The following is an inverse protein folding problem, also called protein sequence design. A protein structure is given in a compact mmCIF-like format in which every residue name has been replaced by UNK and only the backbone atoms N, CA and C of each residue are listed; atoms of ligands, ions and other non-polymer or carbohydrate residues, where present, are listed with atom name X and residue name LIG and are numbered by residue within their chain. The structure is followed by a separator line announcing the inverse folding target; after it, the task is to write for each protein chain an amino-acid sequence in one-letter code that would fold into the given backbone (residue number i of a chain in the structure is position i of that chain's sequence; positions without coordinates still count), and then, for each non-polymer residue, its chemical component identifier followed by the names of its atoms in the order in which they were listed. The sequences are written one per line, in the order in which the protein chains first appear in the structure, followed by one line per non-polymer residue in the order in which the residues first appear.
data_IF_186181654655
#
_entry.id   IF_186181654655
#
_cell.length_a   1.000
_cell.length_b   1.000
_cell.length_c   1.000
_cell.angle_alpha   90.00
_cell.angle_beta   90.00
_cell.angle_gamma   90.00
#
_symmetry.space_group_name_H-M   'P 1'
#
loop_
_entity.id
_entity.type
_entity.pdbx_description
1 polymer ?
#
# COMPACT_ATOMS: atom_id res chain seq x y z
N UNK A 1 -40.97 -9.92 -56.59
CA UNK A 1 -39.60 -10.69 -55.49
C UNK A 1 -40.23 -9.44 -54.68
N UNK A 2 -40.97 -10.46 -53.40
CA UNK A 2 -40.65 -9.54 -51.78
C UNK A 2 -39.99 -10.59 -51.02
N UNK A 3 -38.60 -10.05 -50.45
CA UNK A 3 -38.01 -10.68 -49.68
C UNK A 3 -38.52 -10.25 -48.22
N UNK A 4 -39.09 -11.18 -47.32
CA UNK A 4 -39.70 -11.29 -46.36
C UNK A 4 -38.50 -10.87 -45.10
N UNK A 5 -38.82 -9.99 -44.05
CA UNK A 5 -38.16 -9.38 -42.60
C UNK A 5 -38.05 -11.02 -41.72
N UNK A 6 -37.07 -11.57 -41.26
CA UNK A 6 -36.87 -12.71 -40.46
C UNK A 6 -36.57 -11.94 -39.11
N UNK A 7 -37.43 -12.18 -38.22
CA UNK A 7 -37.00 -11.31 -36.83
C UNK A 7 -36.23 -12.33 -35.92
N UNK A 8 -35.21 -12.13 -35.57
CA UNK A 8 -33.99 -12.66 -35.05
C UNK A 8 -34.25 -12.44 -33.19
N UNK A 9 -35.23 -13.57 -32.67
CA UNK A 9 -35.35 -13.17 -31.29
C UNK A 9 -34.02 -13.52 -30.37
N UNK A 10 -33.05 -12.50 -29.99
CA UNK A 10 -32.32 -12.94 -28.91
C UNK A 10 -32.67 -12.90 -27.61
N UNK A 11 -32.66 -14.27 -27.03
CA UNK A 11 -33.47 -14.68 -25.70
C UNK A 11 -31.90 -14.44 -24.61
N UNK A 12 -31.40 -13.02 -24.20
CA UNK A 12 -30.91 -12.99 -23.41
C UNK A 12 -30.84 -14.01 -21.72
N UNK A 13 -30.28 -14.83 -22.04
CA UNK A 13 -29.75 -15.73 -20.95
C UNK A 13 -29.02 -14.68 -20.13
N UNK A 14 -29.65 -14.76 -18.89
CA UNK A 14 -28.84 -13.41 -17.76
C UNK A 14 -27.81 -14.25 -17.22
N UNK A 15 -26.69 -14.17 -17.61
CA UNK A 15 -25.47 -14.65 -16.81
C UNK A 15 -25.78 -13.74 -15.48
N UNK A 16 -25.88 -14.07 -14.07
CA UNK A 16 -25.66 -13.49 -13.17
C UNK A 16 -24.00 -13.71 -12.87
N UNK A 17 -23.05 -12.66 -13.21
CA UNK A 17 -21.50 -12.85 -12.83
C UNK A 17 -21.54 -12.29 -11.57
N UNK A 18 -21.31 -13.27 -10.40
CA UNK A 18 -21.09 -12.93 -9.32
C UNK A 18 -19.95 -12.68 -9.32
N UNK A 19 -19.62 -11.12 -8.10
CA UNK A 19 -18.16 -11.01 -8.55
C UNK A 19 -17.30 -11.66 -8.06
N UNK A 20 -16.59 -12.65 -8.50
CA UNK A 20 -15.40 -13.29 -8.04
C UNK A 20 -14.56 -11.90 -7.50
N UNK A 21 -14.33 -11.96 -6.33
CA UNK A 21 -13.41 -11.36 -5.26
C UNK A 21 -12.24 -12.30 -5.64
N UNK A 22 -11.35 -11.90 -6.25
CA UNK A 22 -10.27 -12.77 -6.53
C UNK A 22 -9.39 -12.41 -5.27
N UNK A 23 -9.45 -13.12 -4.12
CA UNK A 23 -8.49 -12.89 -2.84
C UNK A 23 -7.05 -12.69 -3.36
N UNK A 24 -6.48 -12.01 -4.06
CA UNK A 24 -5.23 -11.89 -4.17
C UNK A 24 -4.71 -12.24 -2.67
N UNK A 25 -3.48 -13.52 -2.89
CA UNK A 25 -2.68 -13.87 -2.03
C UNK A 25 -2.11 -12.62 -1.20
N UNK A 26 -2.30 -12.06 0.09
CA UNK A 26 -2.32 -11.59 1.20
C UNK A 26 -0.67 -11.21 1.21
N UNK A 27 -0.21 -12.32 0.89
CA UNK A 27 1.98 -12.34 1.60
C UNK A 27 2.01 -11.35 -0.01
N UNK A 28 1.37 -11.84 -1.12
CA UNK A 28 2.34 -11.22 -1.93
C UNK A 28 1.63 -9.82 -2.35
N UNK A 29 0.22 -9.29 -1.67
CA UNK A 29 -0.45 -8.06 -1.75
C UNK A 29 0.96 -6.97 -0.88
N UNK A 30 1.04 -7.51 0.01
CA UNK A 30 1.93 -7.47 1.27
C UNK A 30 3.50 -6.74 0.88
N UNK A 31 3.92 -7.71 0.24
CA UNK A 31 5.19 -7.80 -0.61
C UNK A 31 5.35 -6.54 -1.37
N UNK A 32 3.86 -6.58 -2.45
CA UNK A 32 4.05 -5.71 -3.64
C UNK A 32 3.74 -4.20 -3.03
N UNK A 33 3.25 -4.30 -1.76
CA UNK A 33 2.99 -2.69 -1.49
C UNK A 33 4.36 -2.55 -0.71
N UNK A 34 4.81 -2.92 -0.11
CA UNK A 34 6.22 -2.65 0.83
C UNK A 34 7.67 -2.71 -0.27
N UNK A 35 7.32 -2.87 -1.69
CA UNK A 35 8.06 -2.79 -2.60
C UNK A 35 7.71 -1.23 -2.95
N UNK A 36 6.86 -1.17 -3.07
CA UNK A 36 6.16 0.13 -3.62
C UNK A 36 5.94 1.67 -2.28
N UNK A 37 6.39 1.05 -1.50
CA UNK A 37 6.34 1.80 -0.26
C UNK A 37 7.92 1.93 -0.45
N UNK A 38 9.11 1.33 0.03
CA UNK A 38 10.41 1.12 0.08
C UNK A 38 10.92 2.78 -1.03
N UNK A 39 10.65 1.87 -1.97
CA UNK A 39 11.15 2.90 -3.49
C UNK A 39 10.19 4.51 -3.30
N UNK A 40 9.17 5.09 -2.81
CA UNK A 40 8.37 5.87 -3.02
C UNK A 40 8.77 6.48 -1.06
N UNK A 41 9.45 6.15 -0.21
CA UNK A 41 9.98 6.53 0.72
C UNK A 41 11.80 6.62 0.60
N UNK A 42 12.21 6.07 0.19
CA UNK A 42 13.71 6.00 -0.32
C UNK A 42 14.05 7.21 -1.65
N UNK A 43 12.93 7.17 -1.93
CA UNK A 43 13.13 8.45 -3.68
C UNK A 43 13.71 9.90 -2.64
N UNK A 44 14.67 10.44 -2.80
CA UNK A 44 15.61 11.22 -2.59
C UNK A 44 15.54 12.07 -4.14
N UNK A 45 14.98 11.68 -5.11
CA UNK A 45 14.79 12.74 -6.42
C UNK A 45 13.99 13.90 -5.93
N UNK A 46 13.44 14.12 -5.28
CA UNK A 46 12.78 15.18 -4.90
C UNK A 46 13.26 15.95 -3.43
N UNK A 47 14.52 15.90 -3.87
CA UNK A 47 15.71 16.65 -2.90
C UNK A 47 15.67 17.82 -2.03
N UNK A 48 14.20 18.46 -2.25
CA UNK A 48 14.01 19.82 -1.66
C UNK A 48 14.56 19.51 -0.39
N UNK A 49 15.29 20.14 0.15
CA UNK A 49 15.08 20.19 1.77
C UNK A 49 14.05 20.83 2.92
N UNK A 50 13.00 21.05 1.83
CA UNK A 50 11.62 21.27 2.39
C UNK A 50 11.56 20.27 3.37
N UNK A 51 11.12 20.55 4.62
CA UNK A 51 10.06 19.93 5.62
C UNK A 51 9.12 19.11 5.06
N UNK A 52 8.36 19.88 4.16
CA UNK A 52 6.76 19.58 4.06
C UNK A 52 7.10 18.07 2.83
N UNK A 53 8.54 18.32 2.01
CA UNK A 53 8.54 17.02 1.19
C UNK A 53 8.60 16.10 1.85
N UNK A 54 9.58 16.10 3.17
CA UNK A 54 9.75 15.00 4.18
C UNK A 54 8.53 14.21 4.97
N UNK A 55 8.22 15.21 4.94
CA UNK A 55 6.60 14.86 5.85
C UNK A 55 5.41 14.29 4.61
N UNK A 56 5.44 14.67 3.53
CA UNK A 56 4.64 14.23 2.67
C UNK A 56 5.04 12.70 2.13
N UNK A 57 5.98 12.64 1.75
CA UNK A 57 6.70 11.10 1.60
C UNK A 57 6.61 10.10 3.24
N UNK A 58 6.60 10.39 3.99
CA UNK A 58 5.99 9.91 5.42
C UNK A 58 4.72 9.55 5.42
N UNK A 59 3.77 10.91 5.26
CA UNK A 59 1.87 10.27 4.94
C UNK A 59 2.04 9.27 3.88
N UNK A 60 2.60 9.44 2.70
CA UNK A 60 2.34 8.39 1.58
C UNK A 60 2.75 6.83 2.37
N UNK A 61 3.57 7.17 2.87
CA UNK A 61 4.55 5.62 3.48
C UNK A 61 3.49 5.37 4.71
N UNK A 62 2.85 6.10 5.34
CA UNK A 62 1.69 5.88 6.39
C UNK A 62 0.39 4.81 5.78
N UNK A 63 0.05 5.71 4.41
CA UNK A 63 -1.48 5.46 3.73
C UNK A 63 -0.83 4.31 3.23
N UNK A 64 0.53 4.07 2.66
CA UNK A 64 0.63 2.36 2.18
C UNK A 64 0.53 1.54 3.70
N UNK A 65 1.17 1.67 4.56
CA UNK A 65 1.04 0.67 5.92
C UNK A 65 -0.39 0.31 6.41
N UNK A 66 -1.53 1.35 6.50
CA UNK A 66 -2.50 1.39 6.89
C UNK A 66 -3.83 1.06 5.88
N UNK A 67 -3.58 1.60 4.77
CA UNK A 67 -4.88 1.16 3.71
C UNK A 67 -5.55 2.55 3.96
N UNK A 68 -6.64 2.67 2.77
CA UNK A 68 -7.94 3.45 3.17
C UNK A 68 -8.39 2.88 4.76
N UNK A 69 -9.03 4.15 5.57
CA UNK A 69 -9.89 4.14 6.92
C UNK A 69 -8.67 3.97 8.09
N UNK A 70 -7.08 3.67 7.43
CA UNK A 70 -6.75 3.76 8.43
C UNK A 70 -6.50 4.65 9.60
N UNK A 71 -6.08 4.92 10.87
CA UNK A 71 -6.27 6.12 12.10
C UNK A 71 -5.17 7.63 11.28
N UNK A 72 -4.04 7.04 10.77
CA UNK A 72 -3.22 7.92 10.63
C UNK A 72 -3.18 8.27 9.21
N UNK A 73 -4.08 7.74 8.15
CA UNK A 73 -4.57 7.79 6.70
C UNK A 73 -4.66 9.23 5.71
N UNK A 74 -3.82 9.63 5.64
CA UNK A 74 -4.17 11.03 5.12
C UNK A 74 -4.37 11.40 3.55
N UNK A 75 -5.50 11.16 2.99
CA UNK A 75 -6.45 11.43 1.72
C UNK A 75 -5.30 12.60 0.89
N UNK A 76 -5.19 13.64 1.45
CA UNK A 76 -4.74 14.59 0.66
C UNK A 76 -2.62 14.20 0.75
N UNK A 77 -2.55 13.87 1.15
CA UNK A 77 -1.15 13.03 0.61
C UNK A 77 -0.83 12.10 -0.36
N UNK A 78 -2.04 11.67 -0.59
CA UNK A 78 -2.21 10.23 -1.98
C UNK A 78 -1.74 9.21 -1.44
N UNK A 79 -2.17 8.28 -1.74
CA UNK A 79 -1.61 6.66 -1.26
C UNK A 79 -1.15 5.85 -2.59
N UNK A 80 0.45 5.78 -2.76
CA UNK A 80 1.18 5.31 -3.94
C UNK A 80 0.79 3.51 -4.05
N UNK A 81 0.38 2.90 -3.30
CA UNK A 81 -0.19 1.52 -2.98
C UNK A 81 -1.24 1.20 -3.34
N UNK A 82 -2.42 2.42 -3.86
CA UNK A 82 -3.56 2.38 -4.17
C UNK A 82 -3.59 1.29 -5.17
N UNK A 83 -4.88 0.26 -4.68
CA UNK A 83 -5.22 -0.75 -5.57
C UNK A 83 -3.89 -2.18 -5.79
N UNK A 84 -2.89 -2.22 -4.77
CA UNK A 84 -1.87 -3.17 -4.77
C UNK A 84 -2.35 -4.36 -3.75
N UNK A 85 -3.48 -3.80 -2.38
CA UNK A 85 -4.10 -4.48 -2.04
C UNK A 85 -4.95 -3.50 -0.84
N UNK A 86 -4.67 -4.08 0.48
CA UNK A 86 -5.89 -3.88 1.27
C UNK A 86 -4.84 -2.55 2.72
N UNK A 87 -3.84 -2.90 2.23
CA UNK A 87 -2.99 -1.78 3.60
C UNK A 87 -2.01 -2.91 4.09
N UNK A 88 -0.95 -2.98 4.01
CA UNK A 88 -0.11 -3.68 4.38
C UNK A 88 -0.11 -4.62 5.54
N UNK A 89 -0.49 -3.93 6.55
CA UNK A 89 -1.13 -4.18 7.82
C UNK A 89 -2.28 -4.94 7.81
N UNK A 90 -3.11 -4.38 7.01
CA UNK A 90 -4.25 -5.78 6.91
C UNK A 90 -3.90 -7.12 6.03
N UNK A 91 -3.48 -6.91 4.98
CA UNK A 91 -2.62 -7.73 4.27
C UNK A 91 -1.69 -8.89 5.07
N UNK A 92 -0.12 -8.15 5.52
CA UNK A 92 -0.16 -9.18 6.48
C UNK A 92 -0.62 -9.92 7.71
N UNK A 93 -1.95 -9.09 8.40
CA UNK A 93 -2.89 -9.80 9.70
C UNK A 93 -3.47 -11.24 8.84
N UNK A 94 -3.81 -10.46 7.49
CA UNK A 94 -4.75 -11.50 6.49
C UNK A 94 -4.24 -12.79 6.20
N UNK A 95 -2.75 -12.69 6.40
CA UNK A 95 -1.87 -13.72 6.00
C UNK A 95 -1.39 -14.86 7.11
N UNK A 96 -2.20 -15.77 8.01
CA UNK A 96 -2.40 -16.25 9.01
C UNK A 96 -1.31 -17.92 8.96
N UNK A 97 -1.04 -18.01 9.39
CA UNK A 97 0.22 -19.32 9.49
C UNK A 97 1.19 -19.47 9.05
N UNK A 98 1.72 -18.55 8.63
CA UNK A 98 3.04 -18.06 8.08
C UNK A 98 3.79 -17.38 8.93
N UNK A 99 5.03 -18.05 9.69
CA UNK A 99 5.72 -17.52 10.83
C UNK A 99 6.45 -16.32 10.21
N UNK A 100 7.18 -16.25 9.10
CA UNK A 100 7.52 -14.89 8.28
C UNK A 100 7.04 -13.71 8.52
N UNK A 101 5.50 -13.79 8.24
CA UNK A 101 4.84 -12.81 8.27
C UNK A 101 4.55 -12.10 9.52
N UNK A 102 5.05 -12.39 10.90
CA UNK A 102 4.56 -11.87 12.26
C UNK A 102 6.12 -11.10 12.39
N UNK A 103 6.90 -11.69 12.05
CA UNK A 103 8.62 -10.66 11.46
C UNK A 103 8.47 -9.72 11.01
N UNK A 104 7.83 -9.83 9.68
CA UNK A 104 7.75 -8.49 8.39
C UNK A 104 6.69 -7.61 8.95
N UNK A 105 5.68 -7.81 9.72
CA UNK A 105 4.72 -7.05 10.71
C UNK A 105 5.36 -5.85 12.02
N UNK A 106 6.49 -6.75 12.48
CA UNK A 106 7.17 -6.09 13.36
C UNK A 106 7.76 -4.82 12.99
N UNK A 107 8.65 -5.39 12.03
CA UNK A 107 9.18 -3.75 11.07
C UNK A 107 8.52 -3.12 10.64
N UNK A 108 7.54 -3.82 9.80
CA UNK A 108 6.51 -2.67 9.10
C UNK A 108 5.74 -1.95 10.38
N UNK A 109 5.54 -1.88 11.32
CA UNK A 109 5.13 -1.29 12.67
C UNK A 109 6.14 -0.16 13.48
N UNK A 110 7.53 -1.03 13.25
CA UNK A 110 8.64 -0.17 13.75
C UNK A 110 8.99 1.14 12.33
N UNK A 111 8.98 0.99 11.16
CA UNK A 111 8.71 1.59 10.41
C UNK A 111 7.57 2.30 10.52
N UNK A 112 6.37 2.19 10.61
CA UNK A 112 4.79 3.04 11.09
C UNK A 112 5.53 4.26 12.43
N UNK A 113 6.20 3.34 13.42
CA UNK A 113 6.20 4.04 14.60
C UNK A 113 7.09 5.44 14.24
N UNK A 114 8.37 5.47 13.29
CA UNK A 114 9.33 6.48 13.33
C UNK A 114 8.61 6.98 12.18
N UNK A 115 8.14 6.67 11.04
CA UNK A 115 6.78 7.64 10.06
C UNK A 115 6.55 8.69 11.04
N UNK A 116 5.32 8.50 11.99
CA UNK A 116 4.69 9.46 12.98
C UNK A 116 5.78 10.29 13.56
N UNK A 117 6.79 9.74 14.28
CA UNK A 117 8.08 10.57 14.63
C UNK A 117 8.39 11.90 13.87
N UNK A 118 8.60 11.13 12.25
CA UNK A 118 9.11 12.13 11.49
C UNK A 118 8.21 13.14 11.14
N UNK A 119 6.85 13.03 10.57
CA UNK A 119 5.90 13.95 10.48
C UNK A 119 5.42 15.00 11.52
N UNK A 120 5.90 14.48 13.17
CA UNK A 120 5.83 15.06 13.79
C UNK A 120 7.00 15.95 14.43
N UNK A 121 8.05 15.96 13.64
CA UNK A 121 9.20 17.20 13.51
C UNK A 121 9.35 17.96 12.62
N UNK A 122 9.38 19.33 13.37
CA UNK A 122 9.48 20.42 12.97
C UNK A 122 11.02 20.75 12.37
N UNK A 123 11.89 19.85 12.29
CA UNK A 123 13.15 19.80 11.73
C UNK A 123 13.69 18.86 10.90
N UNK A 124 13.58 19.39 9.58
CA UNK A 124 14.08 19.04 8.34
C UNK A 124 15.10 17.38 8.49
N UNK A 125 15.75 17.52 9.10
CA UNK A 125 17.26 16.86 9.00
C UNK A 125 16.52 15.86 10.15
N UNK A 126 15.86 15.94 11.17
CA UNK A 126 15.48 15.20 12.03
C UNK A 126 14.22 14.03 10.87
N UNK A 127 13.40 14.75 10.39
CA UNK A 127 12.49 13.93 9.49
C UNK A 127 13.08 13.37 8.61
N UNK A 128 14.22 13.70 8.13
CA UNK A 128 15.11 12.59 6.75
C UNK A 128 15.59 11.64 7.95
N UNK A 129 15.77 12.03 8.90
CA UNK A 129 16.68 10.50 9.53
C UNK A 129 15.29 9.80 9.98
N UNK A 130 14.19 9.81 9.73
CA UNK A 130 13.18 9.07 9.97
C UNK A 130 12.72 8.31 8.83
N UNK A 131 12.68 9.32 7.74
CA UNK A 131 12.40 8.62 6.42
C UNK A 131 13.75 7.50 6.15
N UNK A 132 14.86 7.54 6.90
CA UNK A 132 15.98 7.00 6.41
C UNK A 132 15.63 5.10 7.63
N UNK A 133 15.30 5.61 8.32
CA UNK A 133 14.82 4.48 9.56
C UNK A 133 13.44 3.31 9.18
N UNK A 134 12.60 4.23 8.07
CA UNK A 134 11.34 3.60 8.31
C UNK A 134 11.90 2.53 6.74
N UNK A 135 13.01 3.42 5.55
CA UNK A 135 13.32 2.67 4.57
C UNK A 135 14.23 1.42 4.73
N UNK A 136 14.45 1.73 5.58
CA UNK A 136 15.66 0.26 6.45
C UNK A 136 14.72 -0.82 7.30
N UNK A 137 13.74 -0.26 7.85
CA UNK A 137 12.37 -1.26 8.14
C UNK A 137 11.86 -1.97 7.05
N UNK A 138 11.36 -1.55 6.41
CA UNK A 138 10.68 -1.52 4.95
C UNK A 138 10.85 -2.83 4.38
N UNK A 139 12.89 -2.29 4.40
CA UNK A 139 13.78 -3.07 3.63
C UNK A 139 13.80 -4.65 4.57
N UNK A 140 13.77 -4.75 5.86
CA UNK A 140 13.78 -6.01 6.42
C UNK A 140 12.17 -6.95 7.19
N UNK A 141 11.02 -5.87 6.62
CA UNK A 141 10.15 -6.39 6.27
C UNK A 141 9.43 -6.99 5.08
N UNK A 142 10.23 -6.44 3.99
CA UNK A 142 10.61 -7.30 2.35
C UNK A 142 11.11 -8.82 2.94
N UNK A 143 12.23 -8.16 3.41
CA UNK A 143 13.50 -9.73 3.55
C UNK A 143 12.94 -10.56 4.47
N UNK A 144 12.10 -10.41 5.06
CA UNK A 144 11.72 -11.51 5.96
C UNK A 144 10.44 -12.01 5.16
N UNK A 145 10.03 -11.37 4.51
CA UNK A 145 8.74 -12.32 3.62
C UNK A 145 9.32 -13.27 2.48
N UNK A 146 10.57 -12.79 2.26
CA UNK A 146 11.00 -13.84 1.09
C UNK A 146 11.14 -15.27 1.65
#
# INVERSE_FOLDING_TARGET
MRIGTVAVLIVLAGLTVLPVVHGQDPVAAARTQLMTALFDVADQTQRGTALSAAHLRLRRMINCLEGPGGKNFTVAAGNPCRGQGSGIFNDLRAATGNAKVGTALRFAEAAHGFALQGIASTDVGVAQTYAWMVAFDLNNALDALR
#
